data_IF_483604681855
#
_entry.id   IF_483604681855
#
_cell.length_a   1.000
_cell.length_b   1.000
_cell.length_c   1.000
_cell.angle_alpha   90.00
_cell.angle_beta   90.00
_cell.angle_gamma   90.00
#
_symmetry.space_group_name_H-M   'P 1'
#
loop_
_entity.id
_entity.type
_entity.pdbx_description
1 polymer ?
#
# COMPACT_ATOMS: atom_id res chain seq x y z
N UNK A 1 5.35 -2.03 -57.62
CA UNK A 1 3.91 -2.40 -58.32
C UNK A 1 2.94 -2.42 -56.90
N UNK A 2 2.08 -1.43 -56.15
CA UNK A 2 1.57 -0.43 -56.00
C UNK A 2 1.24 -0.08 -54.97
N UNK A 3 0.78 1.20 -54.50
CA UNK A 3 -0.02 2.36 -54.16
C UNK A 3 -1.12 1.81 -53.54
N UNK A 4 -2.02 2.33 -52.59
CA UNK A 4 -2.14 4.28 -51.96
C UNK A 4 -2.50 4.10 -50.83
N UNK A 5 -2.88 4.82 -50.19
CA UNK A 5 -3.68 6.03 -49.12
C UNK A 5 -3.27 6.87 -48.40
N UNK A 6 -2.47 8.05 -49.16
CA UNK A 6 -2.68 9.64 -48.68
C UNK A 6 -4.21 10.13 -48.04
N UNK A 7 -4.36 10.60 -47.53
CA UNK A 7 -3.27 12.13 -47.23
C UNK A 7 -4.76 12.95 -46.22
N UNK A 8 -4.30 14.16 -45.84
CA UNK A 8 -4.77 15.29 -45.52
C UNK A 8 -5.21 15.79 -43.66
N UNK A 9 -4.89 16.21 -43.10
CA UNK A 9 -5.38 17.83 -43.06
C UNK A 9 -4.01 18.90 -42.06
N UNK A 10 -3.28 20.08 -42.66
CA UNK A 10 -2.62 21.09 -42.05
C UNK A 10 -3.68 21.76 -41.57
N UNK A 11 -3.51 22.48 -39.85
CA UNK A 11 -4.00 23.71 -39.85
C UNK A 11 -3.82 24.14 -38.16
N UNK A 12 -2.79 24.78 -38.20
CA UNK A 12 -2.87 25.88 -36.55
C UNK A 12 -3.26 25.66 -35.64
N UNK A 13 -1.81 25.74 -34.70
CA UNK A 13 -1.99 26.09 -32.92
C UNK A 13 -0.76 25.15 -32.85
N UNK A 14 0.56 26.12 -33.07
CA UNK A 14 1.95 25.36 -32.37
C UNK A 14 1.52 25.46 -30.97
N UNK A 15 1.67 24.66 -30.45
CA UNK A 15 1.83 24.42 -28.57
C UNK A 15 3.19 23.90 -29.28
N UNK A 16 4.28 24.14 -28.63
CA UNK A 16 5.25 23.59 -28.26
C UNK A 16 5.51 22.57 -27.10
N UNK A 17 5.24 21.31 -27.87
CA UNK A 17 5.13 20.34 -27.68
C UNK A 17 6.38 19.72 -27.59
N UNK A 18 7.43 19.76 -26.32
CA UNK A 18 8.99 19.42 -26.65
C UNK A 18 8.55 18.09 -26.56
N UNK A 19 9.19 17.31 -27.58
CA UNK A 19 9.31 15.93 -27.72
C UNK A 19 9.77 15.21 -26.25
N UNK A 20 9.13 14.50 -25.23
CA UNK A 20 9.15 13.91 -23.83
C UNK A 20 10.67 13.38 -24.08
N UNK A 21 11.85 14.08 -23.67
CA UNK A 21 13.13 13.21 -23.36
C UNK A 21 13.17 11.86 -22.55
N UNK A 22 13.44 11.21 -22.82
CA UNK A 22 13.50 10.10 -21.63
C UNK A 22 14.43 10.60 -20.54
N UNK A 23 14.10 10.27 -19.21
CA UNK A 23 14.63 10.80 -18.15
C UNK A 23 15.82 9.53 -17.75
N UNK A 24 16.60 9.72 -17.15
CA UNK A 24 17.90 8.48 -16.58
C UNK A 24 17.66 8.76 -15.74
N UNK A 25 17.18 7.98 -14.33
CA UNK A 25 17.53 8.16 -12.99
C UNK A 25 18.75 7.27 -12.94
N UNK A 26 19.81 7.95 -11.84
CA UNK A 26 21.20 7.88 -11.67
C UNK A 26 21.31 7.70 -10.35
N UNK A 27 22.08 6.93 -9.99
CA UNK A 27 22.32 6.63 -8.84
C UNK A 27 23.52 6.97 -8.04
N UNK A 28 23.86 7.38 -7.15
CA UNK A 28 25.51 7.68 -6.78
C UNK A 28 26.19 7.25 -6.19
N UNK A 29 26.82 5.45 -6.26
CA UNK A 29 27.45 4.77 -6.24
C UNK A 29 28.55 4.99 -4.62
N UNK A 30 28.76 6.04 -4.71
CA UNK A 30 30.01 6.64 -3.49
C UNK A 30 30.91 7.60 -4.41
N UNK A 31 30.99 7.28 -5.71
CA UNK A 31 32.24 7.57 -6.71
C UNK A 31 31.82 8.13 -8.07
N UNK A 32 30.73 7.24 -8.66
CA UNK A 32 29.95 8.32 -9.86
C UNK A 32 28.12 8.10 -10.09
N UNK A 33 27.85 8.76 -10.56
CA UNK A 33 26.40 8.38 -10.66
C UNK A 33 26.51 7.29 -12.17
N UNK A 34 25.60 6.29 -11.57
CA UNK A 34 25.27 4.74 -12.69
C UNK A 34 23.94 5.20 -12.99
N UNK A 35 23.76 5.11 -14.30
CA UNK A 35 22.00 5.17 -14.87
C UNK A 35 21.50 3.57 -14.64
N UNK A 36 20.36 3.74 -13.87
CA UNK A 36 19.57 2.61 -13.07
C UNK A 36 18.58 2.19 -13.63
N UNK A 37 17.83 3.40 -14.48
CA UNK A 37 16.31 3.15 -15.15
C UNK A 37 16.57 4.60 -15.76
N UNK A 38 15.90 4.41 -17.58
CA UNK A 38 15.52 4.95 -18.47
C UNK A 38 13.75 5.05 -18.19
N UNK A 39 13.30 6.05 -17.64
CA UNK A 39 12.09 6.26 -17.50
C UNK A 39 11.30 7.46 -18.38
N UNK A 40 10.44 6.93 -19.15
CA UNK A 40 9.29 8.05 -19.95
C UNK A 40 8.97 7.89 -18.83
N UNK A 41 8.95 9.32 -17.95
CA UNK A 41 8.30 9.94 -16.61
C UNK A 41 7.21 10.57 -17.45
N UNK A 42 5.74 10.49 -16.76
CA UNK A 42 4.33 11.02 -17.18
C UNK A 42 4.34 12.64 -15.99
N UNK A 43 5.43 12.71 -15.07
CA UNK A 43 4.88 13.62 -14.27
C UNK A 43 6.55 13.60 -13.26
N UNK A 44 6.97 14.76 -12.92
CA UNK A 44 8.22 15.08 -11.94
C UNK A 44 7.35 16.34 -11.54
N UNK A 45 6.89 15.76 -10.03
CA UNK A 45 6.65 16.93 -8.88
C UNK A 45 7.60 17.43 -8.24
N UNK A 46 7.70 18.81 -7.61
CA UNK A 46 8.03 18.95 -6.45
C UNK A 46 6.83 19.65 -5.39
N UNK A 47 6.83 19.77 -4.50
CA UNK A 47 5.89 19.74 -3.36
C UNK A 47 7.03 20.52 -2.37
N UNK A 48 6.82 22.02 -1.89
CA UNK A 48 6.95 22.18 -0.66
C UNK A 48 5.87 22.22 0.30
N UNK A 49 5.52 21.70 0.92
CA UNK A 49 4.64 21.91 2.35
C UNK A 49 4.97 23.38 2.95
N UNK A 50 4.08 24.33 2.98
CA UNK A 50 3.81 25.73 3.46
C UNK A 50 3.42 25.40 4.82
N UNK A 51 4.34 25.57 5.98
CA UNK A 51 3.71 25.64 7.15
C UNK A 51 3.37 27.12 7.63
N UNK A 52 2.23 27.03 8.17
CA UNK A 52 0.90 28.47 8.71
C UNK A 52 1.49 28.45 9.71
N UNK A 53 2.00 30.09 10.29
CA UNK A 53 2.13 30.66 11.45
C UNK A 53 1.71 31.72 11.91
N UNK A 54 -0.18 32.01 11.17
CA UNK A 54 -0.51 33.44 11.42
C UNK A 54 -0.98 33.21 13.06
N UNK A 55 -1.21 34.43 13.64
CA UNK A 55 -1.67 34.25 15.03
C UNK A 55 -2.72 35.62 14.95
N UNK A 56 -2.42 35.89 16.67
CA UNK A 56 -3.56 37.07 16.57
C UNK A 56 -3.22 38.45 16.38
N UNK A 57 -1.45 38.61 16.36
CA UNK A 57 -0.95 39.97 16.08
C UNK A 57 -0.64 40.51 14.68
N UNK A 58 -0.64 39.07 13.79
CA UNK A 58 -0.29 39.16 12.13
C UNK A 58 -1.80 40.36 11.63
N UNK A 59 -0.33 41.60 10.90
CA UNK A 59 -0.84 42.43 10.92
C UNK A 59 -1.94 42.70 9.55
N UNK A 60 -3.26 43.36 9.38
CA UNK A 60 -4.32 42.93 8.62
C UNK A 60 -4.94 41.89 8.24
N UNK A 61 -4.55 41.01 9.67
CA UNK A 61 -4.75 39.39 9.31
C UNK A 61 -4.88 38.43 8.19
N UNK A 62 -3.71 39.08 7.66
CA UNK A 62 -3.38 38.41 6.46
C UNK A 62 -2.50 37.04 6.95
N UNK A 63 -2.22 36.18 5.97
CA UNK A 63 -2.04 34.44 6.21
C UNK A 63 -0.38 34.50 6.45
N UNK A 64 0.02 34.51 7.42
CA UNK A 64 1.58 34.31 7.68
C UNK A 64 2.08 33.00 7.06
N UNK A 65 3.14 32.69 6.31
CA UNK A 65 3.64 31.83 5.83
C UNK A 65 5.65 31.24 6.27
N UNK A 66 5.77 30.51 6.85
CA UNK A 66 7.29 30.61 7.00
C UNK A 66 7.74 29.80 6.23
N UNK A 67 8.33 30.44 5.45
CA UNK A 67 9.44 29.94 4.17
C UNK A 67 10.53 28.87 5.08
N UNK A 68 10.69 27.52 4.01
CA UNK A 68 11.71 26.66 4.11
C UNK A 68 11.29 25.78 5.64
N UNK A 69 10.55 25.67 6.12
CA UNK A 69 9.74 25.04 7.18
C UNK A 69 9.48 24.07 7.20
N UNK A 70 8.69 23.78 5.68
CA UNK A 70 7.79 22.60 5.58
C UNK A 70 8.61 21.56 4.37
N UNK A 71 8.24 19.84 4.89
CA UNK A 71 9.07 18.64 4.61
C UNK A 71 8.87 19.07 2.78
N UNK A 72 10.01 19.47 2.22
CA UNK A 72 10.25 19.46 0.16
C UNK A 72 9.92 17.92 0.09
N UNK A 73 9.84 17.63 -0.56
CA UNK A 73 9.51 16.34 -1.46
C UNK A 73 9.45 16.43 -2.76
N UNK A 74 10.41 15.86 -3.51
CA UNK A 74 10.21 15.60 -5.12
C UNK A 74 10.00 14.24 -4.92
N UNK A 75 8.84 13.94 -6.03
CA UNK A 75 8.65 12.68 -6.75
C UNK A 75 8.57 12.63 -8.29
N UNK A 76 8.85 11.08 -8.51
CA UNK A 76 8.76 10.98 -10.19
C UNK A 76 8.15 9.97 -10.04
N UNK A 77 7.58 9.90 -11.30
CA UNK A 77 6.51 8.78 -12.01
C UNK A 77 6.11 8.60 -13.37
N UNK A 78 6.60 7.10 -13.65
CA UNK A 78 7.47 7.07 -14.99
C UNK A 78 6.70 5.32 -15.53
N UNK A 79 6.47 4.87 -16.66
CA UNK A 79 7.11 3.59 -16.95
C UNK A 79 8.15 3.52 -17.59
N UNK A 80 8.69 1.97 -16.91
CA UNK A 80 9.56 1.21 -17.51
C UNK A 80 10.09 0.82 -18.83
N UNK A 81 10.52 0.37 -19.72
CA UNK A 81 10.53 0.15 -21.32
C UNK A 81 10.87 -1.17 -21.04
N UNK A 82 9.98 -2.03 -21.10
CA UNK A 82 10.67 -3.55 -21.53
C UNK A 82 10.69 -4.66 -20.18
N UNK A 83 9.44 -5.77 -19.88
CA UNK A 83 10.39 -7.03 -19.80
C UNK A 83 9.98 -8.04 -19.02
N UNK A 84 8.74 -8.04 -18.60
CA UNK A 84 8.34 -8.71 -17.42
C UNK A 84 6.86 -8.38 -16.72
N UNK A 85 5.82 -8.44 -16.87
CA UNK A 85 4.64 -8.02 -16.56
C UNK A 85 3.44 -8.95 -15.39
N UNK A 86 4.29 -8.62 -14.27
CA UNK A 86 3.44 -8.95 -12.58
C UNK A 86 3.19 -7.39 -12.48
N UNK A 87 1.86 -7.60 -12.38
CA UNK A 87 0.97 -6.32 -11.71
C UNK A 87 1.05 -6.61 -10.29
N UNK A 88 1.46 -5.86 -9.16
CA UNK A 88 1.28 -5.44 -7.61
C UNK A 88 0.34 -4.67 -6.69
N UNK A 89 -1.17 -5.20 -6.96
CA UNK A 89 -1.74 -4.45 -5.89
C UNK A 89 -1.16 -4.53 -4.51
N UNK A 90 -1.25 -3.44 -3.66
CA UNK A 90 -1.39 -3.30 -2.33
C UNK A 90 -0.16 -3.69 -1.48
N UNK A 91 0.95 -3.66 -1.72
CA UNK A 91 2.31 -3.38 -0.84
C UNK A 91 2.88 -2.20 -1.77
N UNK A 92 3.14 -0.88 -1.40
CA UNK A 92 3.88 0.00 -2.16
C UNK A 92 5.46 0.17 -2.00
N UNK A 93 5.27 -0.29 -0.60
CA UNK A 93 6.75 -0.46 -0.52
C UNK A 93 7.58 -2.27 0.20
N UNK A 94 7.16 -3.18 -0.51
CA UNK A 94 7.75 -4.11 -0.51
C UNK A 94 8.59 -4.29 -1.44
N UNK A 95 9.36 -3.84 -1.78
CA UNK A 95 10.55 -3.80 -2.90
C UNK A 95 11.43 -5.39 -2.32
N UNK A 96 11.20 -6.14 -3.54
CA UNK A 96 12.37 -7.19 -3.34
C UNK A 96 13.63 -6.94 -4.38
N UNK A 97 13.89 -5.74 -4.56
CA UNK A 97 14.78 -5.01 -5.54
C UNK A 97 15.55 -3.84 -4.94
N UNK A 98 16.80 -4.21 -4.83
CA UNK A 98 17.97 -3.79 -4.92
C UNK A 98 18.02 -1.86 -4.17
N UNK A 99 17.12 -1.97 -2.88
CA UNK A 99 17.91 -0.87 -2.02
C UNK A 99 18.98 -1.22 -1.17
N UNK A 100 20.01 -0.90 -1.50
CA UNK A 100 21.24 -0.77 -0.69
C UNK A 100 21.02 0.20 0.39
N UNK A 101 19.98 0.89 0.41
CA UNK A 101 19.30 1.70 1.68
C UNK A 101 18.88 1.49 2.46
N UNK A 102 17.64 0.09 2.69
CA UNK A 102 17.60 -0.44 3.62
C UNK A 102 18.47 -1.15 4.49
N UNK A 103 19.29 -1.65 4.16
CA UNK A 103 20.55 -2.97 4.00
C UNK A 103 21.52 -2.35 4.65
N UNK A 104 21.81 -0.96 4.87
CA UNK A 104 23.03 -0.25 5.59
C UNK A 104 23.02 -0.78 6.98
N UNK A 105 24.19 -0.99 7.85
CA UNK A 105 24.22 -0.98 9.32
C UNK A 105 24.09 0.98 9.76
N UNK A 106 23.47 1.40 8.88
CA UNK A 106 23.51 2.79 9.49
C UNK A 106 22.97 2.80 10.61
N UNK A 107 24.04 3.71 12.08
CA UNK A 107 23.17 3.48 13.14
C UNK A 107 21.95 4.93 12.88
N UNK A 108 21.06 5.10 12.11
CA UNK A 108 20.93 6.37 12.26
C UNK A 108 18.93 5.73 11.76
N UNK A 109 18.91 4.46 11.65
CA UNK A 109 17.35 4.18 11.50
C UNK A 109 17.41 2.81 12.59
N UNK A 110 16.34 3.01 13.04
CA UNK A 110 15.57 2.27 14.04
C UNK A 110 15.03 1.23 14.15
N UNK A 111 14.22 1.40 13.23
CA UNK A 111 13.31 0.21 12.44
C UNK A 111 13.16 0.41 10.89
N UNK A 112 12.42 -0.58 10.87
CA UNK A 112 11.72 -0.83 9.25
C UNK A 112 10.26 -0.15 9.48
N UNK A 113 9.88 0.94 8.44
CA UNK A 113 8.31 1.34 7.84
C UNK A 113 7.91 0.28 7.21
N UNK A 114 6.49 -0.05 7.23
CA UNK A 114 5.29 -1.23 6.89
C UNK A 114 4.55 -0.38 6.94
N UNK A 115 3.43 0.01 5.43
CA UNK A 115 2.12 0.50 5.45
C UNK A 115 1.69 -0.73 5.32
N UNK A 116 0.89 -1.27 6.30
CA UNK A 116 0.61 -2.20 6.76
C UNK A 116 -1.05 -2.38 6.27
N UNK A 117 -1.75 -2.62 4.79
CA UNK A 117 -3.20 -3.11 3.81
C UNK A 117 -2.81 -4.27 3.81
N UNK A 118 -2.03 -5.25 4.34
CA UNK A 118 -2.52 -6.82 4.11
C UNK A 118 -3.46 -7.08 4.26
N UNK A 119 -4.72 -7.77 3.30
CA UNK A 119 -6.15 -8.54 3.28
C UNK A 119 -5.95 -8.86 4.43
N UNK A 120 -6.89 -9.04 5.33
CA UNK A 120 -7.32 -9.98 6.38
C UNK A 120 -8.53 -10.22 6.83
N UNK A 121 -9.08 -10.60 5.20
CA UNK A 121 -10.34 -12.04 5.18
C UNK A 121 -10.75 -11.75 3.67
N UNK A 122 -11.09 -12.73 2.96
CA UNK A 122 -11.98 -13.06 1.87
C UNK A 122 -13.45 -13.03 2.10
N UNK A 123 -13.90 -12.39 2.44
CA UNK A 123 -15.50 -12.99 2.85
C UNK A 123 -16.42 -12.35 1.94
N UNK A 124 -18.02 -13.50 1.44
CA UNK A 124 -18.40 -13.09 0.86
C UNK A 124 -19.98 -12.91 1.19
N UNK A 125 -20.81 -12.59 1.01
CA UNK A 125 -22.23 -12.58 1.66
C UNK A 125 -22.52 -14.14 1.14
N UNK A 126 -22.05 -14.48 -0.13
CA UNK A 126 -22.96 -16.09 0.21
C UNK A 126 -22.18 -16.84 1.05
N UNK A 127 -21.32 -17.05 1.50
CA UNK A 127 -20.58 -17.37 2.94
C UNK A 127 -21.68 -17.38 4.33
N UNK A 128 -22.69 -16.49 4.27
CA UNK A 128 -23.28 -16.83 5.30
C UNK A 128 -24.26 -18.18 5.44
N UNK A 129 -24.21 -18.64 4.12
CA UNK A 129 -25.26 -19.82 3.90
C UNK A 129 -24.23 -20.71 3.55
N UNK A 130 -23.41 -20.95 3.03
CA UNK A 130 -22.27 -21.80 2.81
C UNK A 130 -20.64 -21.48 3.59
N UNK A 131 -20.33 -22.85 4.25
CA UNK A 131 -19.47 -22.39 5.15
C UNK A 131 -18.16 -21.57 4.28
N UNK A 132 -17.68 -20.20 5.01
CA UNK A 132 -16.39 -19.81 4.28
C UNK A 132 -14.97 -20.61 4.29
N UNK A 133 -14.58 -20.87 3.23
CA UNK A 133 -13.13 -21.60 3.36
C UNK A 133 -12.18 -21.46 3.91
N UNK A 134 -12.09 -20.11 4.41
CA UNK A 134 -11.28 -19.26 5.88
C UNK A 134 -11.70 -19.21 7.26
N UNK A 135 -13.24 -19.95 7.32
CA UNK A 135 -13.63 -20.38 8.71
C UNK A 135 -13.74 -18.82 9.62
N UNK A 136 -14.50 -18.15 8.88
CA UNK A 136 -15.21 -16.94 9.22
C UNK A 136 -16.82 -17.69 9.49
N UNK A 137 -17.33 -16.84 10.31
CA UNK A 137 -19.12 -16.98 10.95
C UNK A 137 -19.66 -16.13 10.42
N UNK A 138 -18.64 -14.86 10.38
CA UNK A 138 -19.76 -13.54 9.62
C UNK A 138 -18.68 -12.85 9.30
N UNK A 139 -18.92 -11.57 8.34
CA UNK A 139 -17.87 -10.98 7.95
C UNK A 139 -16.76 -10.53 8.89
N UNK A 140 -17.20 -10.02 10.08
CA UNK A 140 -16.48 -9.34 11.11
C UNK A 140 -15.96 -10.10 12.03
N UNK A 141 -15.77 -11.65 11.84
CA UNK A 141 -15.37 -12.29 12.85
C UNK A 141 -13.65 -12.37 13.25
N UNK A 142 -14.16 -11.84 14.73
CA UNK A 142 -12.49 -11.38 15.12
C UNK A 142 -11.36 -12.41 14.74
N UNK A 143 -11.71 -13.80 14.91
CA UNK A 143 -11.05 -14.85 15.29
C UNK A 143 -10.48 -15.11 14.25
N UNK A 144 -10.87 -15.45 13.24
CA UNK A 144 -10.95 -15.58 12.02
C UNK A 144 -10.41 -14.44 11.39
N UNK A 145 -10.37 -12.84 11.36
CA UNK A 145 -9.69 -11.91 10.70
C UNK A 145 -8.01 -11.82 11.39
N UNK A 146 -8.18 -12.50 13.28
CA UNK A 146 -6.88 -12.81 13.53
C UNK A 146 -5.82 -13.40 12.89
N UNK A 147 -6.64 -14.70 12.55
CA UNK A 147 -5.87 -15.91 12.28
C UNK A 147 -5.32 -15.45 10.41
N UNK A 148 -5.71 -15.13 10.41
CA UNK A 148 -5.47 -14.29 8.43
C UNK A 148 -4.44 -13.17 8.40
N UNK A 149 -4.07 -12.40 9.62
CA UNK A 149 -2.76 -11.92 9.48
C UNK A 149 -1.44 -12.55 9.08
N UNK A 150 -1.37 -13.96 9.38
CA UNK A 150 -0.49 -14.31 8.93
C UNK A 150 -1.15 -16.05 8.00
N UNK A 151 -1.92 -15.64 7.50
CA UNK A 151 -2.70 -16.75 6.45
C UNK A 151 -3.21 -16.24 5.45
N UNK A 152 -4.07 -16.80 4.84
CA UNK A 152 -5.18 -16.42 3.64
C UNK A 152 -4.20 -16.00 2.72
N UNK A 153 -4.98 -15.03 1.87
CA UNK A 153 -4.46 -13.85 0.86
C UNK A 153 -2.79 -13.62 0.99
N UNK A 154 -1.94 -13.57 0.38
CA UNK A 154 -1.26 -13.14 0.49
C UNK A 154 -0.08 -13.35 1.19
N UNK A 155 -0.32 -15.27 1.94
CA UNK A 155 0.24 -15.70 2.32
C UNK A 155 0.45 -16.83 2.36
N UNK A 156 -0.90 -17.92 2.02
CA UNK A 156 -1.48 -19.53 1.55
C UNK A 156 -1.49 -18.92 0.10
N UNK A 157 -2.08 -17.90 -0.82
CA UNK A 157 -2.74 -18.37 -1.63
C UNK A 157 -2.97 -16.91 -2.33
N UNK A 158 -3.42 -16.77 -3.51
CA UNK A 158 -3.71 -14.97 -4.16
C UNK A 158 -4.41 -15.36 -5.35
N UNK A 159 -4.91 -14.40 -5.76
CA UNK A 159 -5.94 -14.02 -7.25
C UNK A 159 -4.91 -13.81 -8.30
N UNK A 160 -5.22 -15.00 -9.61
CA UNK A 160 -4.00 -14.91 -10.45
C UNK A 160 -4.83 -13.47 -11.32
N UNK A 161 -6.11 -13.37 -11.53
CA UNK A 161 -6.94 -12.35 -12.42
C UNK A 161 -8.01 -12.04 -11.14
N UNK A 162 -8.73 -10.58 -11.86
CA UNK A 162 -10.25 -10.62 -11.12
C UNK A 162 -11.00 -11.60 -11.82
N UNK A 163 -11.01 -12.28 -12.74
CA UNK A 163 -11.80 -13.45 -13.16
C UNK A 163 -12.07 -14.29 -11.87
N UNK A 164 -10.80 -15.44 -12.06
CA UNK A 164 -10.08 -15.58 -10.57
C UNK A 164 -10.70 -15.51 -9.11
N UNK A 165 -10.56 -14.06 -9.20
CA UNK A 165 -11.29 -13.30 -7.72
C UNK A 165 -12.23 -13.65 -7.57
N UNK A 166 -13.34 -13.20 -9.12
CA UNK A 166 -14.35 -13.75 -9.37
C UNK A 166 -15.30 -14.72 -8.85
N UNK A 167 -14.88 -16.01 -9.40
CA UNK A 167 -14.72 -17.31 -9.34
C UNK A 167 -14.27 -17.26 -8.09
N UNK A 168 -13.49 -17.00 -7.03
CA UNK A 168 -13.09 -17.65 -5.99
C UNK A 168 -11.89 -18.44 -6.16
N UNK A 169 -10.90 -18.42 -7.52
CA UNK A 169 -10.29 -19.27 -7.81
C UNK A 169 -8.87 -19.77 -7.22
N UNK A 170 -8.36 -19.80 -6.30
CA UNK A 170 -7.58 -19.10 -5.46
C UNK A 170 -6.14 -20.08 -6.28
N UNK A 171 -5.59 -19.03 -6.41
CA UNK A 171 -3.97 -19.97 -6.48
C UNK A 171 -3.37 -19.96 -5.06
N UNK A 172 -2.12 -21.24 -5.30
CA UNK A 172 -0.85 -21.57 -4.13
C UNK A 172 -0.01 -20.28 -4.11
N UNK A 173 0.53 -19.69 -3.27
CA UNK A 173 1.65 -19.05 -2.94
C UNK A 173 2.65 -20.33 -2.76
N UNK A 174 3.77 -20.57 -3.96
CA UNK A 174 4.74 -21.44 -3.39
C UNK A 174 6.23 -20.89 -4.37
N UNK A 175 7.09 -21.12 -4.23
CA UNK A 175 8.35 -21.37 -4.96
C UNK A 175 9.01 -22.71 -5.13
N UNK A 176 7.76 -23.20 -5.75
CA UNK A 176 8.53 -24.45 -5.75
C UNK A 176 9.32 -25.63 -5.07
N UNK A 177 10.34 -26.31 -4.98
CA UNK A 177 10.50 -26.79 -4.41
C UNK A 177 12.01 -26.03 -3.40
N UNK A 178 12.40 -24.81 -3.53
CA UNK A 178 13.25 -24.21 -2.83
C UNK A 178 13.17 -23.41 -1.28
N UNK A 179 11.91 -23.88 -1.02
CA UNK A 179 11.99 -23.59 0.58
C UNK A 179 12.24 -22.37 1.03
N UNK A 180 11.95 -21.53 0.64
CA UNK A 180 11.58 -20.02 0.60
C UNK A 180 10.63 -19.28 -0.17
N UNK A 181 9.31 -19.96 0.55
CA UNK A 181 7.89 -19.37 -0.38
C UNK A 181 7.85 -18.08 0.16
N UNK A 182 8.34 -17.65 1.66
CA UNK A 182 8.04 -16.51 2.22
C UNK A 182 8.38 -15.03 1.51
N UNK A 183 9.40 -15.55 0.22
CA UNK A 183 9.89 -14.09 -0.90
C UNK A 183 8.89 -14.07 -1.32
N UNK A 184 7.53 -14.70 -1.73
CA UNK A 184 6.46 -14.40 -2.80
C UNK A 184 4.95 -14.45 -1.75
N UNK A 185 5.38 -13.98 0.07
CA UNK A 185 4.45 -13.83 0.73
C UNK A 185 4.44 -12.62 1.09
N UNK A 186 3.62 -11.92 0.76
CA UNK A 186 3.88 -10.47 0.98
C UNK A 186 3.66 -10.05 2.50
N UNK A 187 2.59 -11.10 3.35
CA UNK A 187 2.49 -10.90 4.55
C UNK A 187 3.40 -12.01 5.29
N UNK A 188 4.38 -12.59 5.07
CA UNK A 188 5.00 -12.83 6.40
C UNK A 188 6.32 -12.31 5.99
N UNK A 189 5.66 -11.09 6.83
CA UNK A 189 6.32 -10.25 7.92
C UNK A 189 7.85 -11.10 8.79
N UNK A 190 7.52 -12.11 9.17
CA UNK A 190 8.52 -13.46 10.00
C UNK A 190 9.32 -14.06 8.92
N UNK A 191 8.85 -14.35 8.11
CA UNK A 191 9.49 -15.06 6.95
C UNK A 191 10.89 -14.56 6.62
N UNK A 192 10.20 -13.10 6.28
CA UNK A 192 11.65 -12.06 5.28
C UNK A 192 12.02 -11.12 6.93
N UNK A 193 12.02 -10.96 8.14
CA UNK A 193 12.50 -10.45 8.93
C UNK A 193 13.38 -11.48 9.40
N UNK A 194 13.27 -12.78 9.58
CA UNK A 194 14.16 -13.93 10.23
C UNK A 194 15.50 -14.10 9.36
N UNK A 195 15.52 -14.09 7.89
CA UNK A 195 16.21 -14.71 6.89
C UNK A 195 16.81 -13.77 6.27
N UNK A 196 18.27 -14.29 5.72
CA UNK A 196 18.70 -13.72 4.79
C UNK A 196 18.50 -13.27 3.58
N UNK A 197 18.56 -11.84 3.16
CA UNK A 197 18.20 -11.96 1.67
C UNK A 197 19.06 -11.52 0.37
N UNK A 198 18.69 -12.00 -0.45
CA UNK A 198 19.39 -12.65 -1.92
C UNK A 198 18.42 -11.62 -2.82
N UNK A 199 19.45 -10.97 -3.88
CA UNK A 199 18.80 -10.30 -4.74
C UNK A 199 18.56 -11.55 -6.13
N UNK A 200 17.61 -11.15 -6.71
CA UNK A 200 17.24 -11.91 -7.70
C UNK A 200 17.13 -11.19 -9.16
N UNK A 201 18.02 -11.73 -10.03
CA UNK A 201 17.89 -11.19 -11.88
C UNK A 201 17.61 -12.33 -12.51
N UNK A 202 16.37 -11.70 -13.42
CA UNK A 202 15.73 -12.63 -14.42
C UNK A 202 14.62 -13.62 -13.21
N UNK A 203 14.24 -13.12 -11.94
CA UNK A 203 13.89 -14.69 -11.36
C UNK A 203 14.73 -16.00 -10.25
N UNK A 204 15.82 -15.64 -10.98
CA UNK A 204 17.30 -16.26 -10.22
C UNK A 204 17.90 -15.97 -8.97
N UNK A 205 17.77 -16.50 -7.80
CA UNK A 205 18.57 -15.88 -7.17
C UNK A 205 20.54 -15.98 -7.16
N UNK A 206 20.49 -14.75 -6.49
CA UNK A 206 22.12 -14.59 -6.57
C UNK A 206 22.55 -15.06 -5.47
N UNK A 207 23.52 -16.03 -5.70
CA UNK A 207 24.04 -17.19 -4.10
C UNK A 207 24.82 -15.88 -3.00
N UNK A 208 25.27 -15.06 -3.15
CA UNK A 208 25.31 -13.90 -2.38
C UNK A 208 24.53 -13.55 -1.76
N UNK A 209 24.47 -13.21 -0.09
CA UNK A 209 23.37 -12.24 0.57
C UNK A 209 23.80 -10.93 0.46
N UNK A 210 22.53 -10.12 0.43
CA UNK A 210 22.62 -9.01 0.57
C UNK A 210 23.34 -8.28 1.84
N UNK A 211 23.17 -7.01 2.38
CA UNK A 211 23.50 -6.67 3.66
C UNK A 211 22.60 -6.47 4.91
N UNK A 212 21.47 -7.00 4.62
CA UNK A 212 20.50 -7.24 5.42
C UNK A 212 21.20 -8.52 6.42
N UNK A 213 21.16 -7.80 7.62
CA UNK A 213 21.03 -8.80 8.62
C UNK A 213 19.51 -9.38 9.33
N UNK A 214 19.48 -10.97 9.39
CA UNK A 214 18.32 -10.98 9.69
C UNK A 214 17.83 -10.72 11.20
N UNK A 215 16.83 -10.24 11.50
CA UNK A 215 16.56 -9.40 13.15
C UNK A 215 17.22 -8.30 13.74
N UNK A 216 17.72 -7.64 12.51
CA UNK A 216 18.79 -6.64 13.28
C UNK A 216 17.86 -5.64 13.57
N UNK A 217 16.83 -5.42 13.15
CA UNK A 217 15.82 -3.75 13.43
C UNK A 217 14.45 -4.77 13.95
N UNK A 218 13.32 -3.76 14.68
CA UNK A 218 12.27 -3.97 14.54
C UNK A 218 11.49 -3.23 13.16
N UNK A 219 10.36 -3.97 13.32
CA UNK A 219 9.35 -3.50 12.59
C UNK A 219 7.96 -2.43 13.20
N UNK A 220 7.57 -1.35 11.81
CA UNK A 220 6.90 -0.44 12.79
C UNK A 220 5.99 -0.35 11.73
N UNK A 221 4.57 -0.59 11.76
CA UNK A 221 3.52 -0.04 11.05
C UNK A 221 3.12 1.97 11.19
N UNK A 222 4.04 2.25 9.97
CA UNK A 222 3.21 3.70 9.59
C UNK A 222 2.04 3.80 9.39
N UNK A 223 1.52 3.40 8.57
CA UNK A 223 0.30 3.04 8.70
C UNK A 223 -0.45 1.29 9.20
N UNK A 224 -1.59 1.92 9.44
CA UNK A 224 -2.39 0.07 9.69
C UNK A 224 -4.01 0.61 10.30
N UNK A 225 -4.64 0.23 9.07
CA UNK A 225 -6.18 0.65 9.06
C UNK A 225 -6.85 -0.04 7.63
N UNK A 226 -8.10 -0.31 7.73
CA UNK A 226 -8.77 -0.66 6.80
C UNK A 226 -10.24 0.53 6.52
N UNK A 227 -10.56 1.06 5.11
CA UNK A 227 -12.27 1.65 5.46
C UNK A 227 -12.86 1.12 6.10
N UNK A 228 -14.53 1.95 6.45
CA UNK A 228 -14.94 1.82 7.78
C UNK A 228 -16.07 1.45 6.94
N UNK A 229 -15.94 0.79 5.81
CA UNK A 229 -17.21 -0.17 5.27
C UNK A 229 -16.95 -1.67 5.50
N UNK A 230 -17.93 -2.34 4.97
CA UNK A 230 -18.38 -3.71 5.12
C UNK A 230 -16.83 -4.29 3.76
N UNK A 231 -16.32 -5.11 3.91
CA UNK A 231 -15.58 -5.78 3.71
C UNK A 231 -14.24 -5.33 3.34
N UNK A 232 -14.17 -4.32 4.62
CA UNK A 232 -12.53 -3.20 4.48
C UNK A 232 -11.57 -4.08 4.53
N UNK A 233 -11.66 -5.25 5.51
CA UNK A 233 -10.91 -6.46 5.44
C UNK A 233 -10.25 -7.00 4.52
N UNK A 234 -11.30 -7.60 3.58
CA UNK A 234 -11.16 -7.92 2.30
C UNK A 234 -10.07 -6.75 1.36
N UNK A 235 -9.95 -5.93 1.11
CA UNK A 235 -9.28 -4.74 0.64
C UNK A 235 -8.47 -3.49 1.23
N UNK A 236 -7.64 -3.50 2.30
CA UNK A 236 -8.09 -2.53 3.60
C UNK A 236 -6.75 -1.66 2.79
N UNK A 237 -6.73 -1.47 1.61
CA UNK A 237 -5.51 0.38 0.92
C UNK A 237 -6.94 0.66 0.62
N UNK A 238 -7.98 0.38 0.02
CA UNK A 238 -9.38 1.07 -0.47
C UNK A 238 -9.73 2.27 1.04
N UNK A 239 -10.03 3.09 0.55
CA UNK A 239 -10.58 4.00 1.21
C UNK A 239 -11.89 4.59 0.61
N UNK A 240 -13.22 5.00 0.89
CA UNK A 240 -14.06 5.51 0.01
C UNK A 240 -14.21 6.90 0.15
N UNK A 241 -13.95 7.91 -0.41
CA UNK A 241 -14.30 9.24 -0.49
C UNK A 241 -14.82 9.84 -1.66
N UNK A 242 -15.69 10.30 -1.94
CA UNK A 242 -16.35 10.81 -2.75
C UNK A 242 -16.06 12.31 -3.21
N UNK A 243 -15.24 13.10 -2.41
CA UNK A 243 -14.16 14.43 -2.55
C UNK A 243 -12.70 13.56 -3.61
N UNK A 244 -12.52 12.12 -3.21
CA UNK A 244 -10.85 12.14 -3.83
C UNK A 244 -11.27 11.46 -5.39
N UNK A 245 -10.60 11.49 -6.05
CA UNK A 245 -10.29 11.16 -7.39
C UNK A 245 -9.60 9.55 -7.39
N UNK A 246 -8.87 9.10 -6.00
CA UNK A 246 -8.91 7.59 -5.63
C UNK A 246 -9.88 6.90 -5.25
N UNK A 247 -11.13 7.65 -4.50
CA UNK A 247 -11.71 6.86 -4.15
C UNK A 247 -12.27 5.76 -5.02
N UNK A 248 -12.39 4.46 -4.41
CA UNK A 248 -12.66 3.28 -4.67
C UNK A 248 -13.62 2.14 -3.27
N UNK A 249 -13.88 1.05 -3.54
CA UNK A 249 -14.86 0.14 -2.45
C UNK A 249 -13.76 -0.93 -2.30
N UNK A 250 -13.86 -1.51 -1.52
CA UNK A 250 -13.66 -2.52 -1.38
C UNK A 250 -13.88 -3.71 -2.14
N UNK A 251 -13.37 -4.88 -2.64
CA UNK A 251 -14.38 -5.79 -3.09
C UNK A 251 -15.11 -6.61 -2.41
N UNK A 252 -16.75 -6.51 -3.81
CA UNK A 252 -17.58 -7.36 -3.15
C UNK A 252 -18.29 -6.28 -1.74
N UNK A 253 -18.17 -4.86 -1.74
CA UNK A 253 -18.30 -4.43 -0.91
C UNK A 253 -20.00 -4.29 -1.25
N UNK A 254 -20.85 -4.15 0.10
CA UNK A 254 -22.34 -3.36 -0.31
C UNK A 254 -22.43 -2.14 0.40
N UNK A 255 -21.10 -0.74 0.62
CA UNK A 255 -21.05 0.42 1.33
C UNK A 255 -21.66 0.16 2.68
N UNK A 256 -21.98 -0.82 3.22
CA UNK A 256 -22.47 -0.39 4.49
C UNK A 256 -21.28 0.22 5.79
N UNK A 257 -21.80 0.68 6.49
CA UNK A 257 -20.48 1.33 7.65
C UNK A 257 -20.13 -0.17 8.39
N UNK A 258 -19.00 -0.62 8.10
CA UNK A 258 -18.79 -1.88 9.33
C UNK A 258 -17.67 -1.60 9.65
N UNK A 259 -17.00 -3.07 10.25
CA UNK A 259 -15.41 -4.25 10.07
C UNK A 259 -14.52 -2.92 10.80
N UNK A 260 -14.27 -1.87 10.74
CA UNK A 260 -12.81 -1.38 11.14
C UNK A 260 -12.78 -1.30 12.56
N UNK A 261 -13.63 -1.32 12.98
CA UNK A 261 -13.23 -1.51 14.74
C UNK A 261 -12.60 -3.13 14.83
N UNK A 262 -13.14 -4.22 13.75
CA UNK A 262 -12.84 -5.56 14.78
C UNK A 262 -11.64 -5.78 13.90
N UNK A 263 -11.05 -4.78 12.40
CA UNK A 263 -10.13 -5.29 11.99
C UNK A 263 -8.63 -4.97 12.46
N UNK A 264 -9.12 -3.34 13.38
CA UNK A 264 -8.25 -3.09 14.76
C UNK A 264 -7.96 -3.91 15.96
N UNK A 265 -9.05 -4.36 15.97
CA UNK A 265 -9.14 -5.55 17.08
C UNK A 265 -8.29 -6.26 16.95
N UNK A 266 -8.61 -7.26 15.80
CA UNK A 266 -7.44 -8.22 15.33
C UNK A 266 -6.12 -8.25 15.10
N UNK A 267 -6.06 -6.98 14.48
CA UNK A 267 -4.40 -6.26 14.68
C UNK A 267 -3.70 -6.50 15.85
N UNK A 268 -4.43 -5.46 16.79
CA UNK A 268 -3.84 -5.16 18.40
C UNK A 268 -4.24 -6.69 18.96
N UNK A 269 -4.84 -7.28 18.95
CA UNK A 269 -4.86 -8.57 19.83
C UNK A 269 -3.31 -9.66 19.32
N UNK A 270 -3.56 -9.84 17.89
CA UNK A 270 -1.92 -10.29 17.38
C UNK A 270 -0.78 -9.98 17.47
N UNK A 271 -0.45 -8.68 16.93
CA UNK A 271 0.89 -8.00 17.55
C UNK A 271 1.25 -8.10 19.49
N UNK A 272 0.06 -8.05 20.26
CA UNK A 272 -0.13 -7.55 21.66
C UNK A 272 0.00 -9.21 22.00
N UNK A 273 -0.21 -10.54 21.46
CA UNK A 273 -0.47 -11.73 22.12
C UNK A 273 0.51 -12.36 22.43
N UNK A 274 2.19 -11.83 22.02
CA UNK A 274 3.51 -12.66 22.16
C UNK A 274 3.35 -13.78 21.24
N UNK A 275 2.58 -14.28 20.35
CA UNK A 275 2.78 -15.32 19.48
C UNK A 275 3.46 -15.19 17.91
N UNK A 276 3.52 -13.72 17.82
CA UNK A 276 4.55 -13.29 16.82
C UNK A 276 6.09 -13.22 17.32
N UNK A 277 7.06 -13.62 16.58
CA UNK A 277 8.71 -13.34 17.22
C UNK A 277 8.79 -12.14 17.59
N UNK A 278 10.00 -12.50 19.21
CA UNK A 278 9.75 -10.77 19.85
C UNK A 278 10.80 -10.40 19.35
N UNK A 279 10.41 -9.14 19.39
CA UNK A 279 11.54 -8.33 18.88
C UNK A 279 10.79 -7.86 17.41
N UNK A 280 10.41 -8.59 16.37
CA UNK A 280 10.06 -8.38 15.37
C UNK A 280 8.90 -7.18 14.63
N UNK A 281 7.73 -7.28 15.55
CA UNK A 281 7.07 -6.28 15.33
C UNK A 281 7.16 -5.27 16.51
N UNK A 282 7.14 -4.19 16.76
CA UNK A 282 6.66 -3.12 17.73
C UNK A 282 5.67 -2.99 18.51
N UNK A 283 4.84 -4.13 19.05
CA UNK A 283 2.95 -3.32 19.43
C UNK A 283 2.97 -2.33 19.80
N UNK A 284 4.16 -1.47 20.52
CA UNK A 284 3.63 0.52 20.16
C UNK A 284 4.00 1.00 19.44
N UNK A 285 4.23 0.96 18.38
CA UNK A 285 4.64 1.10 16.99
C UNK A 285 3.52 0.89 15.86
N UNK A 286 2.77 0.96 16.46
CA UNK A 286 1.08 0.94 15.61
C UNK A 286 0.59 1.92 15.48
N UNK A 287 0.92 2.89 13.98
CA UNK A 287 0.47 3.85 13.83
C UNK A 287 -1.20 3.33 12.92
N UNK A 288 -1.99 4.24 13.18
CA UNK A 288 -3.10 3.63 12.73
C UNK A 288 -3.78 4.62 11.69
N UNK A 289 -4.06 4.58 10.55
CA UNK A 289 -4.05 5.41 9.54
C UNK A 289 -6.22 5.42 9.09
N UNK A 290 -6.59 7.19 9.22
CA UNK A 290 -7.90 6.80 8.33
C UNK A 290 -8.94 6.18 9.53
N UNK A 291 -8.84 6.61 10.95
CA UNK A 291 -9.67 5.70 11.47
C UNK A 291 -10.96 6.31 11.57
N UNK A 292 -12.64 5.68 11.62
CA UNK A 292 -13.46 6.85 11.97
C UNK A 292 -14.21 6.34 13.26
N UNK A 293 -14.05 7.67 13.92
CA UNK A 293 -14.65 7.28 15.58
C UNK A 293 -15.93 7.93 15.68
N UNK A 294 -16.59 7.79 14.83
CA UNK A 294 -18.17 8.76 14.89
C UNK A 294 -18.81 7.36 15.07
N UNK A 295 -20.00 7.83 15.99
CA UNK A 295 -20.65 7.03 16.44
C UNK A 295 -21.84 6.00 15.73
N UNK A 296 -21.74 5.17 15.74
CA UNK A 296 -23.45 4.53 14.99
C UNK A 296 -24.34 3.96 16.07
N UNK A 297 -25.79 4.44 15.86
CA UNK A 297 -25.73 4.84 14.38
C UNK A 297 -26.23 6.82 13.85
N UNK A 298 -25.67 7.42 15.18
CA UNK A 298 -25.80 9.02 15.23
C UNK A 298 -25.20 9.26 13.87
N UNK A 299 -23.71 8.98 13.56
CA UNK A 299 -23.19 9.09 12.32
C UNK A 299 -23.84 7.46 11.18
N UNK A 300 -24.02 7.67 10.47
CA UNK A 300 -24.09 8.46 9.52
C UNK A 300 -25.44 9.30 9.66
N UNK A 301 -26.39 9.19 10.31
CA UNK A 301 -27.95 9.26 10.52
C UNK A 301 -28.59 10.63 10.51
N UNK A 302 -27.80 11.16 11.96
CA UNK A 302 -27.85 12.29 12.49
C UNK A 302 -27.38 13.41 11.33
N UNK A 303 -28.20 13.56 10.44
CA UNK A 303 -27.43 14.85 9.69
C UNK A 303 -27.75 15.96 10.43
N UNK A 304 -28.60 16.52 10.98
CA UNK A 304 -28.45 18.03 11.77
C UNK A 304 -27.03 17.98 12.47
N UNK A 305 -26.43 17.00 12.66
CA UNK A 305 -25.23 16.96 13.81
C UNK A 305 -23.84 16.95 12.88
N UNK A 306 -24.20 16.12 11.86
CA UNK A 306 -23.24 15.74 11.21
C UNK A 306 -23.18 16.13 9.88
N UNK A 307 -22.63 17.36 9.24
CA UNK A 307 -22.87 17.62 7.83
C UNK A 307 -22.81 16.63 6.61
N UNK A 308 -21.88 16.09 6.86
CA UNK A 308 -21.62 15.15 6.04
C UNK A 308 -21.96 13.43 5.90
N UNK A 309 -23.18 13.21 6.97
CA UNK A 309 -23.66 12.23 7.15
C UNK A 309 -24.53 11.76 5.64
N UNK A 310 -24.86 12.24 4.60
CA UNK A 310 -25.03 12.24 3.56
C UNK A 310 -23.92 11.75 2.45
N UNK A 311 -23.15 11.80 3.07
CA UNK A 311 -22.31 10.79 2.24
C UNK A 311 -21.92 8.75 2.74
N UNK A 312 -22.51 9.07 4.07
CA UNK A 312 -22.62 7.43 4.40
C UNK A 312 -21.71 6.64 4.95
N UNK A 313 -20.35 7.11 3.86
CA UNK A 313 -19.07 6.00 4.28
C UNK A 313 -18.40 6.87 3.92
N UNK A 314 -17.92 8.18 3.98
CA UNK A 314 -16.60 8.74 3.99
C UNK A 314 -15.53 7.97 4.98
N UNK A 315 -14.59 7.34 4.61
CA UNK A 315 -13.49 6.68 5.53
C UNK A 315 -12.63 7.41 5.68
N UNK A 316 -12.16 8.90 5.83
CA UNK A 316 -11.52 10.17 5.91
C UNK A 316 -12.69 10.95 6.81
N UNK A 317 -12.25 11.04 8.14
CA UNK A 317 -12.84 11.90 8.85
C UNK A 317 -12.18 12.49 10.11
#
# INVERSE_FOLDING_TARGET
MGADCACFLEGIGRWWAQKGKDLLLKIFNGTSYETVARLRSKRLAFNAETVDVTDVESAGRWRELLGGAGVQRASVSGRHLQGCRLRWPGAEHLLQRGDPELADHRPRFDAVGIDNYMPCADWRDDDLTNASPDGFRTADDLQAMTTAITSGEGFAWYYASDAARRARERSPISDGLAGRSWVFRYKDIAGWWSNPHHERIGGVEIPTATSWIPRSKPVWFTELGCGAIDKGANQPNIFADPKSAESAVPYISNRTRAMQRRFLEAHHAWWGSGRPPPGMVDPAHLFVWSWDARPFPSFPQNTSTWSDGATGASDIG
#
